data_IF_601943018619
#
_entry.id   IF_601943018619
#
_cell.length_a   1.000
_cell.length_b   1.000
_cell.length_c   1.000
_cell.angle_alpha   90.00
_cell.angle_beta   90.00
_cell.angle_gamma   90.00
#
_symmetry.space_group_name_H-M   'P 1'
#
loop_
_entity.id
_entity.type
_entity.pdbx_description
1 polymer ?
#
# COMPACT_ATOMS: atom_id res chain seq x y z
N UNK A 1 -42.90 5.20 -25.13
CA UNK A 1 -41.71 4.78 -25.67
C UNK A 1 -40.52 5.18 -25.17
N UNK A 2 -40.43 6.34 -24.44
CA UNK A 2 -39.06 6.58 -23.13
C UNK A 2 -39.31 5.54 -22.25
N UNK A 3 -40.23 4.73 -21.61
CA UNK A 3 -40.03 3.97 -20.05
C UNK A 3 -39.12 2.63 -21.26
N UNK A 4 -39.71 2.36 -21.86
CA UNK A 4 -39.00 1.10 -22.69
C UNK A 4 -37.89 1.01 -23.37
N UNK A 5 -37.46 2.33 -23.51
CA UNK A 5 -35.95 2.02 -23.85
C UNK A 5 -34.67 2.54 -22.38
N UNK A 6 -35.72 2.84 -21.26
CA UNK A 6 -35.18 2.85 -20.13
C UNK A 6 -34.92 1.54 -19.34
N UNK A 7 -35.84 0.54 -20.01
CA UNK A 7 -35.73 -0.55 -19.06
C UNK A 7 -34.64 -2.01 -20.38
N UNK A 8 -35.31 -1.63 -21.36
CA UNK A 8 -34.02 -2.34 -22.44
C UNK A 8 -32.49 -1.85 -21.85
N UNK A 9 -32.40 -0.63 -21.49
CA UNK A 9 -31.16 0.00 -21.42
C UNK A 9 -30.59 -0.37 -19.73
N UNK A 10 -31.30 -0.83 -18.91
CA UNK A 10 -31.07 -1.74 -18.23
C UNK A 10 -30.76 -2.77 -17.60
N UNK A 11 -31.77 -3.51 -18.14
CA UNK A 11 -31.55 -4.57 -18.64
C UNK A 11 -29.67 -4.93 -19.32
N UNK A 12 -29.68 -4.40 -20.06
CA UNK A 12 -28.30 -4.49 -21.12
C UNK A 12 -27.40 -4.32 -19.93
N UNK A 13 -27.64 -3.11 -19.09
CA UNK A 13 -26.46 -2.71 -17.95
C UNK A 13 -25.75 -3.69 -17.42
N UNK A 14 -27.06 -4.35 -16.77
CA UNK A 14 -26.88 -5.52 -16.07
C UNK A 14 -26.96 -6.76 -16.22
N UNK A 15 -27.15 -7.16 -17.70
CA UNK A 15 -26.56 -7.90 -18.35
C UNK A 15 -24.68 -8.39 -18.26
N UNK A 16 -23.91 -6.83 -18.66
CA UNK A 16 -22.77 -6.72 -19.33
C UNK A 16 -22.04 -6.70 -17.99
N UNK A 17 -22.74 -5.82 -17.21
CA UNK A 17 -21.91 -5.60 -16.05
C UNK A 17 -22.00 -6.90 -15.07
N UNK A 18 -21.27 -7.82 -14.29
CA UNK A 18 -21.03 -8.73 -13.45
C UNK A 18 -21.38 -8.07 -11.98
N UNK A 19 -20.74 -6.99 -12.27
CA UNK A 19 -20.67 -6.07 -10.50
C UNK A 19 -22.18 -5.47 -10.59
N UNK A 20 -22.92 -4.92 -11.24
CA UNK A 20 -23.95 -4.63 -11.32
C UNK A 20 -24.90 -5.53 -11.23
N UNK A 21 -24.92 -7.04 -11.89
CA UNK A 21 -26.04 -8.19 -11.46
C UNK A 21 -25.80 -8.41 -10.56
N UNK A 22 -23.88 -8.63 -9.91
CA UNK A 22 -24.35 -9.02 -8.23
C UNK A 22 -24.88 -7.83 -7.28
N UNK A 23 -24.96 -6.79 -7.28
CA UNK A 23 -25.38 -5.88 -6.30
C UNK A 23 -27.27 -6.00 -6.63
N UNK A 24 -27.40 -6.15 -7.57
CA UNK A 24 -29.21 -6.27 -8.07
C UNK A 24 -29.51 -7.77 -7.65
N UNK A 25 -28.93 -8.82 -7.55
CA UNK A 25 -29.50 -10.29 -7.27
C UNK A 25 -28.80 -10.16 -5.53
N UNK A 26 -28.09 -9.71 -4.84
CA UNK A 26 -27.77 -10.04 -3.88
C UNK A 26 -27.41 -8.93 -2.42
N UNK A 27 -27.94 -7.98 -2.80
CA UNK A 27 -28.23 -6.37 -2.32
C UNK A 27 -28.15 -6.52 -0.65
N UNK A 28 -28.64 -7.18 -0.29
CA UNK A 28 -27.70 -7.35 1.62
C UNK A 28 -26.80 -8.29 1.90
N UNK A 29 -26.60 -9.22 1.39
CA UNK A 29 -25.44 -9.48 1.31
C UNK A 29 -24.00 -8.61 0.45
N UNK A 30 -24.02 -7.77 -0.17
CA UNK A 30 -23.58 -6.87 -0.62
C UNK A 30 -23.27 -5.67 0.46
N UNK A 31 -23.97 -5.32 1.46
CA UNK A 31 -24.01 -4.25 2.05
C UNK A 31 -23.55 -5.34 3.56
N UNK A 32 -23.69 -6.61 3.77
CA UNK A 32 -23.45 -7.20 4.92
C UNK A 32 -21.70 -7.31 4.70
N UNK A 33 -21.32 -7.50 3.87
CA UNK A 33 -19.77 -7.34 3.44
C UNK A 33 -19.11 -6.07 3.77
N UNK A 34 -19.68 -5.22 3.09
CA UNK A 34 -19.39 -3.87 3.03
C UNK A 34 -19.14 -3.32 4.44
N UNK A 35 -19.83 -3.55 5.02
CA UNK A 35 -19.78 -2.87 6.51
C UNK A 35 -18.97 -4.00 7.19
N UNK A 36 -18.72 -5.13 7.03
CA UNK A 36 -17.34 -5.94 7.28
C UNK A 36 -16.46 -6.00 7.41
N UNK A 37 -16.12 -5.23 6.09
CA UNK A 37 -15.12 -4.84 5.39
C UNK A 37 -14.86 -4.09 5.68
N UNK A 38 -15.87 -2.80 6.07
CA UNK A 38 -15.08 -1.31 6.59
C UNK A 38 -14.60 -1.37 7.66
N UNK A 39 -15.12 -2.34 8.69
CA UNK A 39 -14.78 -2.29 10.53
C UNK A 39 -13.76 -3.24 10.46
N UNK A 40 -13.42 -4.69 9.35
CA UNK A 40 -12.33 -4.57 9.53
C UNK A 40 -10.99 -4.01 8.97
N UNK A 41 -11.00 -3.40 8.10
CA UNK A 41 -9.90 -2.00 7.31
C UNK A 41 -9.86 -1.43 8.45
N UNK A 42 -11.08 -0.78 9.58
CA UNK A 42 -10.76 0.42 10.52
C UNK A 42 -10.06 0.03 11.45
N UNK A 43 -10.25 -1.17 12.04
CA UNK A 43 -10.19 -2.19 13.17
C UNK A 43 -8.22 -2.21 12.87
N UNK A 44 -7.63 -2.59 11.64
CA UNK A 44 -6.55 -3.31 11.19
C UNK A 44 -5.37 -2.40 11.11
N UNK A 45 -5.59 -0.86 11.13
CA UNK A 45 -5.46 0.06 10.48
C UNK A 45 -4.06 -0.10 9.08
N UNK A 46 -4.63 -0.06 8.21
CA UNK A 46 -3.86 -0.39 6.98
C UNK A 46 -3.65 0.01 6.39
N UNK A 47 -3.89 1.71 6.74
CA UNK A 47 -3.57 2.93 6.21
C UNK A 47 -1.89 3.60 6.95
N UNK A 48 -1.66 2.69 7.74
CA UNK A 48 -0.79 3.02 8.65
C UNK A 48 0.57 2.40 7.65
N UNK A 49 0.35 1.05 6.78
CA UNK A 49 1.62 0.47 6.46
C UNK A 49 2.00 0.89 5.19
N UNK A 50 3.22 1.22 5.24
CA UNK A 50 4.00 1.02 4.09
C UNK A 50 3.85 0.49 2.69
N UNK A 51 3.37 0.93 1.80
CA UNK A 51 3.26 0.47 0.50
C UNK A 51 4.84 0.36 -0.31
N UNK A 52 5.00 -1.22 -0.67
CA UNK A 52 5.66 -1.70 -1.40
C UNK A 52 5.40 -1.67 -2.53
N UNK A 53 6.88 -1.73 -3.75
CA UNK A 53 6.67 -1.55 -5.24
C UNK A 53 6.26 -0.11 -5.71
N UNK A 54 6.02 0.95 -5.41
CA UNK A 54 6.10 2.07 -6.14
C UNK A 54 7.59 2.33 -6.93
N UNK A 55 7.30 2.48 -8.08
CA UNK A 55 8.65 3.55 -8.97
C UNK A 55 8.49 4.57 -9.23
N UNK A 56 8.99 5.52 -8.38
CA UNK A 56 9.42 7.19 -8.85
C UNK A 56 10.38 7.39 -9.55
N UNK A 57 10.48 8.11 -10.22
CA UNK A 57 11.22 8.54 -11.62
C UNK A 57 11.75 9.73 -11.23
N UNK A 58 12.27 10.25 -11.07
CA UNK A 58 12.53 12.52 -11.23
C UNK A 58 13.65 12.56 -12.73
N UNK A 59 12.56 13.51 -13.17
CA UNK A 59 13.37 13.63 -14.86
C UNK A 59 13.67 15.02 -14.39
N UNK A 60 14.41 15.50 -15.17
CA UNK A 60 14.58 17.05 -14.84
C UNK A 60 15.88 17.62 -15.52
N UNK A 61 16.11 18.62 -16.17
CA UNK A 61 17.55 19.18 -16.39
C UNK A 61 18.43 19.24 -15.07
N UNK A 62 19.99 19.42 -15.29
CA UNK A 62 20.82 19.65 -14.47
C UNK A 62 20.70 20.61 -13.44
N UNK A 63 20.98 20.42 -12.27
CA UNK A 63 21.30 21.66 -11.04
C UNK A 63 19.16 21.83 -10.62
N UNK A 64 17.99 21.20 -11.35
CA UNK A 64 17.26 21.02 -11.12
C UNK A 64 16.30 20.23 -9.60
N UNK A 65 17.38 20.44 -8.39
CA UNK A 65 17.10 19.93 -7.17
C UNK A 65 16.50 18.30 -7.51
N UNK A 66 16.52 17.41 -8.17
CA UNK A 66 16.16 16.47 -8.65
C UNK A 66 16.56 15.41 -7.19
N UNK A 67 17.78 15.13 -6.55
CA UNK A 67 18.06 14.68 -5.46
C UNK A 67 17.85 14.83 -4.46
N UNK A 68 17.49 16.77 -4.03
CA UNK A 68 16.97 17.07 -3.20
C UNK A 68 15.45 16.56 -2.82
N UNK A 69 14.80 16.63 -3.94
CA UNK A 69 13.25 16.47 -3.84
C UNK A 69 13.51 14.55 -3.51
N UNK A 70 14.33 14.20 -3.70
CA UNK A 70 14.10 12.36 -3.66
C UNK A 70 14.39 12.42 -2.26
N UNK A 71 15.32 12.84 -1.59
CA UNK A 71 15.74 12.54 -0.47
C UNK A 71 14.44 13.46 0.74
N UNK A 72 14.20 14.63 0.03
CA UNK A 72 13.01 15.06 1.17
C UNK A 72 11.99 13.69 0.81
N UNK A 73 11.63 13.51 -0.08
CA UNK A 73 10.45 12.59 -0.13
C UNK A 73 10.62 11.16 0.62
N UNK A 74 11.71 10.48 0.69
CA UNK A 74 12.27 9.80 1.41
C UNK A 74 12.73 9.65 3.06
N UNK A 75 13.09 10.77 3.25
CA UNK A 75 12.90 11.54 4.64
C UNK A 75 11.63 11.43 5.25
N UNK A 76 10.56 11.90 4.11
CA UNK A 76 9.06 11.97 4.96
C UNK A 76 8.56 10.95 4.50
N UNK A 77 8.92 9.68 3.77
CA UNK A 77 8.40 8.57 4.62
C UNK A 77 9.01 7.55 5.42
N UNK A 78 10.16 7.99 5.64
CA UNK A 78 10.72 7.30 7.08
C UNK A 78 10.00 7.74 8.17
N UNK A 79 9.97 9.10 8.41
CA UNK A 79 9.02 9.37 9.06
C UNK A 79 7.84 9.29 9.48
N UNK A 80 6.81 9.25 8.27
CA UNK A 80 5.12 8.98 8.55
C UNK A 80 5.15 7.75 8.65
N UNK A 81 6.51 6.42 8.36
CA UNK A 81 5.93 5.06 8.59
C UNK A 81 6.47 4.36 9.66
N UNK A 82 7.44 4.94 9.89
CA UNK A 82 9.13 3.98 10.92
C UNK A 82 8.15 3.92 11.88
N UNK A 83 8.17 2.79 13.13
CA UNK A 83 8.06 3.07 14.40
C UNK A 83 6.33 2.70 14.21
N UNK A 84 5.31 2.67 13.14
CA UNK A 84 4.22 2.97 13.00
C UNK A 84 3.55 1.05 13.81
N UNK A 85 2.60 1.42 14.40
CA UNK A 85 1.85 -0.68 14.37
C UNK A 85 0.84 -0.18 13.66
N UNK A 86 1.10 -1.21 12.71
CA UNK A 86 0.60 -2.29 11.50
C UNK A 86 -0.09 -3.21 12.04
N UNK A 87 -1.10 -3.79 11.57
CA UNK A 87 -1.77 -5.11 11.49
C UNK A 87 -0.62 -6.05 10.49
N UNK A 88 -0.55 -7.29 11.02
CA UNK A 88 0.30 -8.72 10.43
C UNK A 88 -0.54 -9.38 10.04
N UNK A 89 -1.11 -9.95 9.13
CA UNK A 89 -1.71 -10.72 9.02
C UNK A 89 -1.29 -12.23 9.10
N UNK A 90 -0.19 -12.59 9.09
CA UNK A 90 0.76 -13.52 8.99
C UNK A 90 0.76 -13.81 10.38
N UNK A 91 0.39 -13.02 11.47
CA UNK A 91 0.76 -13.33 12.52
C UNK A 91 -0.55 -13.11 13.84
N UNK A 92 -1.88 -12.60 12.64
CA UNK A 92 -2.96 -12.29 13.49
C UNK A 92 -2.67 -11.15 14.59
N UNK A 93 -1.86 -10.25 14.86
CA UNK A 93 -1.39 -9.31 15.96
C UNK A 93 -1.13 -7.82 15.35
N UNK A 94 -1.01 -6.76 16.51
CA UNK A 94 -0.63 -5.53 15.89
C UNK A 94 0.84 -5.55 15.80
N UNK A 95 2.15 -5.55 15.06
CA UNK A 95 3.38 -5.19 15.07
C UNK A 95 3.95 -3.86 14.80
N UNK A 96 4.89 -3.31 15.24
CA UNK A 96 5.79 -2.63 14.88
C UNK A 96 6.50 -2.15 13.29
N UNK A 97 6.05 -1.51 12.34
CA UNK A 97 6.71 -1.29 11.71
C UNK A 97 8.69 -0.79 11.57
N UNK A 98 9.24 -1.43 10.80
CA UNK A 98 10.75 -1.06 10.93
C UNK A 98 10.99 -0.51 9.14
N UNK A 99 11.30 0.63 8.94
CA UNK A 99 11.12 0.87 7.62
C UNK A 99 12.66 1.28 7.18
N UNK A 100 13.20 -0.25 6.22
CA UNK A 100 14.35 -0.69 5.84
C UNK A 100 14.56 0.76 4.49
N UNK A 101 16.14 1.74 4.64
CA UNK A 101 16.49 2.60 3.23
C UNK A 101 17.40 1.64 2.89
N UNK A 102 17.39 1.64 1.81
CA UNK A 102 18.89 1.78 0.56
C UNK A 102 19.42 2.90 0.02
N UNK A 103 20.38 3.56 -0.13
CA UNK A 103 20.72 4.51 -0.62
C UNK A 103 22.45 4.74 -0.99
N UNK A 104 22.53 5.16 -2.29
CA UNK A 104 23.67 5.92 -2.24
C UNK A 104 23.78 7.37 -2.68
N UNK A 105 23.28 7.85 -1.54
CA UNK A 105 23.18 9.42 -1.04
C UNK A 105 23.14 9.19 0.46
N UNK A 106 23.69 10.23 1.13
CA UNK A 106 23.94 10.36 2.56
C UNK A 106 22.72 10.92 3.30
N UNK A 107 21.70 10.88 3.75
CA UNK A 107 20.56 10.91 4.35
C UNK A 107 21.08 11.45 5.70
N UNK A 108 19.82 12.20 6.29
CA UNK A 108 19.46 12.62 7.74
C UNK A 108 19.04 11.56 8.64
N UNK A 109 18.25 10.49 7.95
CA UNK A 109 17.73 9.49 8.72
C UNK A 109 18.16 7.85 8.74
N UNK A 110 18.41 6.99 9.56
CA UNK A 110 19.35 5.93 9.34
C UNK A 110 18.70 4.92 8.09
N UNK A 111 19.81 5.02 7.51
CA UNK A 111 20.13 4.03 6.29
C UNK A 111 21.21 3.09 5.67
N UNK A 112 20.82 2.18 5.23
CA UNK A 112 22.17 1.38 4.53
C UNK A 112 22.59 2.02 3.34
N UNK A 113 24.24 1.77 3.37
CA UNK A 113 24.81 2.41 1.73
C UNK A 113 24.74 1.54 1.05
N UNK A 114 24.04 1.36 0.08
CA UNK A 114 24.05 0.72 -1.25
C UNK A 114 25.60 0.76 -2.54
N UNK A 115 25.95 -0.34 -1.87
CA UNK A 115 27.62 -0.53 -3.19
C UNK A 115 27.17 -1.61 -4.40
N UNK A 116 26.45 -2.47 -3.85
CA UNK A 116 25.93 -3.40 -5.44
C UNK A 116 24.35 -4.12 -5.13
N UNK A 117 24.06 -4.29 -6.65
CA UNK A 117 22.62 -4.90 -6.56
C UNK A 117 22.50 -6.37 -5.66
N UNK A 118 23.69 -7.29 -5.69
CA UNK A 118 23.09 -8.22 -4.47
C UNK A 118 22.79 -7.56 -2.86
N UNK A 119 23.09 -6.61 -3.10
CA UNK A 119 22.56 -5.92 -1.39
C UNK A 119 20.74 -5.57 -1.81
N UNK A 120 20.25 -5.33 -2.45
CA UNK A 120 18.77 -4.85 -3.41
C UNK A 120 18.11 -5.93 -3.37
N UNK A 121 18.63 -7.13 -3.96
CA UNK A 121 18.00 -8.44 -3.89
C UNK A 121 17.98 -9.08 -2.48
N UNK A 122 19.00 -8.83 -1.48
CA UNK A 122 18.86 -9.33 -0.34
C UNK A 122 18.32 -8.46 0.69
N UNK A 123 18.04 -7.54 0.53
CA UNK A 123 16.82 -6.48 0.81
C UNK A 123 15.35 -6.91 0.29
N UNK A 124 15.17 -6.91 -0.76
CA UNK A 124 13.84 -7.70 -0.83
C UNK A 124 13.35 -9.07 -0.36
N UNK A 125 14.74 -9.58 0.12
CA UNK A 125 14.05 -11.26 0.95
C UNK A 125 13.75 -11.00 2.09
N UNK A 126 14.04 -9.99 2.59
CA UNK A 126 13.79 -9.13 4.05
C UNK A 126 12.78 -8.44 4.08
N UNK A 127 11.91 -7.89 2.73
CA UNK A 127 10.75 -7.54 2.87
C UNK A 127 9.58 -7.83 3.44
N UNK A 128 8.82 -7.78 4.51
CA UNK A 128 8.19 -8.17 4.68
C UNK A 128 8.28 -9.31 5.96
N UNK A 129 9.49 -9.50 6.25
CA UNK A 129 9.73 -10.27 7.08
C UNK A 129 9.71 -9.83 8.67
N UNK A 130 9.47 -10.56 9.56
CA UNK A 130 9.04 -10.26 10.82
C UNK A 130 10.01 -11.15 11.45
N UNK A 131 10.23 -10.10 12.47
CA UNK A 131 11.51 -10.21 13.54
C UNK A 131 10.78 -10.67 14.99
N UNK A 132 10.59 -11.84 15.85
CA UNK A 132 10.38 -12.69 16.45
C UNK A 132 10.74 -12.05 18.07
N UNK A 133 11.98 -11.54 17.98
CA UNK A 133 12.71 -11.33 19.46
C UNK A 133 12.01 -9.50 19.08
N UNK A 134 11.90 -9.34 18.03
CA UNK A 134 12.16 -7.51 18.72
C UNK A 134 10.32 -6.49 18.45
N UNK A 135 9.53 -7.93 17.67
CA UNK A 135 8.00 -8.20 17.19
C UNK A 135 7.69 -6.78 16.23
N UNK A 136 9.02 -6.31 15.27
CA UNK A 136 8.93 -5.90 14.55
C UNK A 136 8.87 -6.68 12.80
N UNK A 137 8.06 -5.68 11.87
CA UNK A 137 8.07 -5.98 10.38
C UNK A 137 8.75 -5.33 10.43
N UNK A 138 9.84 -5.88 9.00
CA UNK A 138 10.73 -4.85 8.13
C UNK A 138 9.94 -4.30 6.70
N UNK A 139 9.86 -3.63 6.36
CA UNK A 139 9.78 -3.01 5.49
C UNK A 139 10.40 -2.25 4.25
#
# INVERSE_FOLDING_TARGET
MWGLILTVGAVIVVALFPAVRCAVTHPLHLLWYGVLDSFTYLRHKDYNCCHTGDLDIYCGYFGSGKTLSLVHKVTGLYERYDGKTVWCPRRGKFVTQRVLILSNVALAVPYQELRSLAQVVAASKVNQAYDDEHDTLTV
#
